data_IF_217794481962
#
_entry.id   IF_217794481962
#
_cell.length_a   1.000
_cell.length_b   1.000
_cell.length_c   1.000
_cell.angle_alpha   90.00
_cell.angle_beta   90.00
_cell.angle_gamma   90.00
#
_symmetry.space_group_name_H-M   'P 1'
#
loop_
_entity.id
_entity.type
_entity.pdbx_description
1 polymer ?
#
# COMPACT_ATOMS: atom_id res chain seq x y z
N UNK A 1 25.27 15.73 -22.04
CA UNK A 1 25.51 16.03 -21.34
C UNK A 1 24.89 15.96 -20.17
N UNK A 2 26.50 15.09 -19.35
CA UNK A 2 26.22 14.56 -17.76
C UNK A 2 25.60 15.23 -17.12
N UNK A 3 24.56 14.82 -16.67
CA UNK A 3 24.31 15.44 -15.31
C UNK A 3 24.62 14.76 -13.96
N UNK A 4 25.39 15.62 -13.09
CA UNK A 4 26.13 15.32 -12.11
C UNK A 4 25.06 14.77 -10.72
N UNK A 5 25.84 13.57 -9.97
CA UNK A 5 24.86 12.79 -8.84
C UNK A 5 24.24 14.18 -7.98
N UNK A 6 24.57 14.91 -7.57
CA UNK A 6 24.61 16.07 -6.84
C UNK A 6 23.49 16.92 -7.56
N UNK A 7 23.35 17.34 -9.01
CA UNK A 7 21.99 17.58 -9.62
C UNK A 7 21.01 16.74 -9.74
N UNK A 8 21.22 15.39 -9.71
CA UNK A 8 19.84 14.31 -9.46
C UNK A 8 19.41 14.00 -8.30
N UNK A 9 20.50 14.31 -7.10
CA UNK A 9 19.76 14.40 -5.88
C UNK A 9 19.03 15.69 -5.52
N UNK A 10 19.05 16.98 -6.01
CA UNK A 10 18.60 17.87 -5.63
C UNK A 10 17.27 18.13 -6.37
N UNK A 11 17.11 17.75 -7.94
CA UNK A 11 15.94 17.49 -8.50
C UNK A 11 14.99 16.74 -8.07
N UNK A 12 15.65 15.44 -7.41
CA UNK A 12 14.57 14.53 -6.96
C UNK A 12 14.09 15.13 -5.29
N UNK A 13 14.85 15.87 -4.98
CA UNK A 13 14.34 16.34 -3.99
C UNK A 13 13.29 17.87 -4.32
N UNK A 14 13.52 18.01 -5.11
CA UNK A 14 12.41 19.48 -5.82
C UNK A 14 11.50 18.91 -6.17
N UNK A 15 11.25 17.68 -7.15
CA UNK A 15 10.23 16.75 -7.59
C UNK A 15 9.25 16.54 -6.03
N UNK A 16 9.47 15.65 -5.26
CA UNK A 16 9.23 15.25 -3.89
C UNK A 16 8.22 16.30 -3.32
N UNK A 17 8.98 17.58 -3.31
CA UNK A 17 8.01 18.40 -2.60
C UNK A 17 6.73 18.90 -3.38
N UNK A 18 7.12 18.84 -4.85
CA UNK A 18 6.24 19.21 -5.61
C UNK A 18 5.16 18.57 -5.73
N UNK A 19 5.51 16.98 -5.95
CA UNK A 19 4.20 15.84 -6.07
C UNK A 19 4.10 16.15 -4.81
N UNK A 20 4.30 16.23 -3.54
CA UNK A 20 3.56 16.36 -2.20
C UNK A 20 2.96 17.88 -2.23
N UNK A 21 3.33 18.76 -2.97
CA UNK A 21 2.57 19.62 -2.57
C UNK A 21 1.20 19.35 -3.83
N UNK A 22 1.82 18.91 -4.82
CA UNK A 22 0.43 18.46 -5.92
C UNK A 22 -0.61 17.61 -5.69
N UNK A 23 -0.31 16.82 -4.32
CA UNK A 23 -0.79 15.63 -3.78
C UNK A 23 -2.38 16.44 -2.91
N UNK A 24 -1.46 17.25 -1.81
CA UNK A 24 -1.89 18.13 -0.82
C UNK A 24 -3.24 19.19 -1.62
N UNK A 25 -2.75 19.67 -2.66
CA UNK A 25 -3.78 20.46 -3.27
C UNK A 25 -4.84 20.03 -4.02
N UNK A 26 -4.59 18.96 -4.55
CA UNK A 26 -5.77 17.66 -5.14
C UNK A 26 -6.98 17.19 -4.07
N UNK A 27 -6.36 16.86 -2.93
CA UNK A 27 -6.64 16.60 -1.69
C UNK A 27 -7.92 17.66 -1.22
N UNK A 28 -7.24 18.12 -0.96
CA UNK A 28 -7.75 20.19 -0.10
C UNK A 28 -9.02 20.78 -1.03
N UNK A 29 -9.06 19.94 -2.39
CA UNK A 29 -10.09 20.40 -3.59
C UNK A 29 -11.01 19.45 -3.26
N UNK A 30 -10.84 18.54 -3.31
CA UNK A 30 -12.27 17.00 -2.91
C UNK A 30 -12.54 16.77 -1.36
N UNK A 31 -11.76 17.03 -0.74
CA UNK A 31 -11.95 16.37 0.88
C UNK A 31 -12.81 17.66 1.30
N UNK A 32 -13.27 17.09 2.30
CA UNK A 32 -14.13 17.67 3.23
C UNK A 32 -14.48 17.19 4.29
N UNK A 33 -14.43 15.85 4.38
CA UNK A 33 -15.02 15.00 5.80
C UNK A 33 -14.50 13.70 5.74
N UNK A 34 -14.14 12.90 6.98
CA UNK A 34 -13.74 11.80 6.58
C UNK A 34 -14.35 10.55 5.85
N UNK A 35 -15.37 10.67 6.03
CA UNK A 35 -16.45 9.50 5.68
C UNK A 35 -16.07 9.74 3.79
N UNK A 36 -15.16 10.42 3.11
CA UNK A 36 -15.07 10.19 1.93
C UNK A 36 -13.91 9.60 1.77
N UNK A 37 -13.21 9.42 2.34
CA UNK A 37 -11.44 8.67 2.67
C UNK A 37 -12.20 7.54 2.14
N UNK A 38 -11.33 6.96 1.58
CA UNK A 38 -10.98 4.99 1.60
C UNK A 38 -9.53 4.85 1.10
N UNK A 39 -8.95 4.14 2.19
CA UNK A 39 -7.26 4.09 2.05
C UNK A 39 -7.37 2.19 1.46
N UNK A 40 -6.52 2.27 0.22
CA UNK A 40 -6.31 0.80 0.16
C UNK A 40 -4.76 0.53 -0.09
N UNK A 41 -4.32 -0.69 1.08
CA UNK A 41 -2.83 -1.11 0.96
C UNK A 41 -2.73 -2.50 0.98
N UNK A 42 -1.40 -2.66 0.86
CA UNK A 42 -1.25 -4.53 0.34
C UNK A 42 0.16 -4.67 1.88
N UNK A 43 -0.41 -5.88 2.63
CA UNK A 43 0.86 -6.11 3.12
C UNK A 43 0.91 -7.57 3.13
N UNK A 44 2.45 -7.80 2.95
CA UNK A 44 3.18 -9.42 2.81
C UNK A 44 3.37 -9.60 3.97
N UNK A 45 3.50 -11.10 4.60
CA UNK A 45 3.75 -11.81 5.02
C UNK A 45 4.79 -13.14 4.91
N UNK A 46 5.59 -12.94 4.96
CA UNK A 46 6.78 -14.29 4.73
C UNK A 46 6.45 -14.85 5.91
N UNK A 47 6.14 -16.35 5.94
CA UNK A 47 6.14 -17.39 7.11
C UNK A 47 6.90 -17.50 8.26
N UNK A 48 8.54 -16.87 7.38
CA UNK A 48 10.10 -17.08 8.50
C UNK A 48 9.90 -15.95 9.22
N UNK A 49 9.22 -14.39 9.11
CA UNK A 49 9.36 -13.83 10.32
C UNK A 49 8.42 -13.88 11.43
N UNK A 50 7.48 -14.73 11.45
CA UNK A 50 7.59 -15.19 13.02
C UNK A 50 8.83 -16.02 13.87
N UNK A 51 9.46 -16.01 12.95
CA UNK A 51 10.35 -17.12 13.37
C UNK A 51 11.32 -16.25 15.08
N UNK A 52 11.22 -16.66 16.02
CA UNK A 52 12.09 -15.89 17.05
C UNK A 52 13.40 -15.98 16.83
N UNK A 53 14.02 -15.03 16.49
CA UNK A 53 15.72 -14.37 16.26
C UNK A 53 16.65 -14.65 17.69
N UNK A 54 15.94 -14.46 18.85
CA UNK A 54 16.59 -14.37 20.46
C UNK A 54 15.82 -15.32 21.46
N UNK A 55 16.98 -15.67 21.86
CA UNK A 55 16.01 -16.63 22.96
C UNK A 55 17.42 -16.67 24.13
N UNK A 56 17.01 -16.64 25.29
CA UNK A 56 17.83 -16.37 26.79
C UNK A 56 17.93 -17.82 27.65
N UNK A 57 19.17 -18.14 27.69
CA UNK A 57 19.81 -19.63 28.35
C UNK A 57 20.16 -18.79 30.16
N UNK A 58 20.73 -20.03 30.46
CA UNK A 58 21.29 -19.52 31.94
C UNK A 58 22.67 -19.06 31.51
N UNK A 59 23.53 -18.24 32.58
CA UNK A 59 25.23 -17.96 32.12
C UNK A 59 25.69 -19.47 31.94
N UNK A 60 26.56 -18.99 30.93
CA UNK A 60 27.43 -20.40 30.35
C UNK A 60 26.79 -21.16 29.65
N UNK A 61 25.46 -21.43 29.08
CA UNK A 61 24.87 -22.43 28.42
C UNK A 61 24.67 -22.01 27.34
N UNK A 62 24.20 -23.10 26.54
CA UNK A 62 24.07 -22.61 24.97
C UNK A 62 22.72 -22.59 24.51
N UNK A 63 21.91 -21.75 24.15
CA UNK A 63 20.79 -21.40 23.57
C UNK A 63 20.42 -22.35 22.45
N UNK A 64 19.37 -23.14 22.86
CA UNK A 64 19.22 -24.43 21.21
C UNK A 64 17.67 -24.13 20.72
N UNK A 65 17.66 -23.20 19.39
CA UNK A 65 16.03 -23.03 18.89
C UNK A 65 16.05 -23.84 17.72
N UNK A 66 15.02 -24.76 18.01
CA UNK A 66 14.44 -25.79 17.13
C UNK A 66 13.39 -24.71 16.01
N UNK A 67 13.89 -25.01 14.60
CA UNK A 67 12.84 -24.07 13.54
C UNK A 67 12.11 -24.62 12.63
N UNK A 68 11.53 -25.02 12.14
CA UNK A 68 11.07 -25.44 11.08
C UNK A 68 11.85 -25.38 9.21
N UNK A 69 12.67 -26.49 9.31
CA UNK A 69 13.49 -26.69 7.98
C UNK A 69 12.71 -26.31 6.55
N UNK A 70 12.23 -25.26 6.75
CA UNK A 70 10.75 -25.10 5.15
C UNK A 70 11.19 -23.85 4.50
N UNK A 71 10.60 -23.49 3.55
CA UNK A 71 10.34 -22.07 2.93
C UNK A 71 9.30 -21.85 3.14
N UNK A 72 8.97 -21.05 4.22
CA UNK A 72 7.60 -20.48 4.71
C UNK A 72 6.56 -19.79 3.53
N UNK A 73 5.70 -20.45 3.73
CA UNK A 73 4.76 -19.64 2.85
C UNK A 73 4.80 -18.25 2.54
N UNK A 74 4.28 -17.36 1.84
CA UNK A 74 4.44 -15.50 1.66
C UNK A 74 2.84 -15.84 1.51
N UNK A 75 2.41 -14.84 2.41
CA UNK A 75 0.49 -14.83 2.74
C UNK A 75 0.61 -12.97 2.25
N UNK A 76 0.03 -12.07 1.11
CA UNK A 76 -0.03 -11.15 0.96
C UNK A 76 -1.64 -11.09 1.09
N UNK A 77 -2.09 -9.66 1.75
CA UNK A 77 -4.05 -8.98 2.04
C UNK A 77 -3.55 -7.74 1.58
N UNK A 78 -4.60 -7.87 0.92
CA UNK A 78 -5.26 -6.58 0.52
C UNK A 78 -5.98 -6.11 1.50
N UNK A 79 -6.08 -4.71 2.17
CA UNK A 79 -6.99 -4.01 2.78
C UNK A 79 -7.53 -2.95 2.67
N UNK A 80 -8.78 -2.81 2.77
CA UNK A 80 -9.51 -1.40 2.22
C UNK A 80 -10.00 -0.76 3.86
N UNK A 81 -9.80 0.34 4.41
CA UNK A 81 -10.08 0.90 5.77
C UNK A 81 -10.85 2.23 4.88
N UNK A 82 -11.51 2.59 5.82
CA UNK A 82 -12.57 3.63 5.89
C UNK A 82 -12.47 4.90 7.45
N UNK A 83 -12.61 5.62 7.71
CA UNK A 83 -12.99 6.32 8.99
C UNK A 83 -13.45 5.44 10.51
N UNK A 84 -14.53 4.50 10.35
CA UNK A 84 -14.89 3.63 10.73
C UNK A 84 -13.94 2.37 11.00
N UNK A 85 -12.59 2.19 10.47
CA UNK A 85 -12.03 0.98 10.16
C UNK A 85 -11.95 0.06 9.46
N UNK A 86 -11.37 -0.78 9.37
CA UNK A 86 -11.30 -2.13 8.01
C UNK A 86 -12.56 -2.39 7.77
N UNK A 87 -12.80 -2.27 6.73
CA UNK A 87 -14.05 -2.64 6.21
C UNK A 87 -14.03 -3.92 4.97
N UNK A 88 -13.31 -3.63 4.25
CA UNK A 88 -13.19 -4.93 3.32
C UNK A 88 -11.73 -4.99 3.62
N UNK A 89 -11.40 -7.00 3.18
CA UNK A 89 -9.91 -7.43 2.91
C UNK A 89 -9.78 -8.44 1.85
N UNK A 90 -8.92 -9.19 1.44
CA UNK A 90 -8.54 -10.44 0.73
C UNK A 90 -7.36 -10.61 0.88
N UNK A 91 -6.93 -12.26 0.69
CA UNK A 91 -5.49 -12.54 1.08
C UNK A 91 -5.48 -13.36 -0.47
N UNK A 92 -3.82 -13.52 -0.96
CA UNK A 92 -3.56 -14.59 -1.46
C UNK A 92 -2.02 -15.39 -0.99
N UNK A 93 -2.21 -16.89 -1.13
CA UNK A 93 -0.53 -17.12 -1.16
C UNK A 93 -0.11 -16.72 -2.23
N UNK A 94 1.29 -16.29 -1.85
CA UNK A 94 2.52 -15.08 -3.12
C UNK A 94 2.20 -14.11 -3.04
N UNK A 95 2.71 -13.21 -3.70
CA UNK A 95 2.93 -11.78 -4.15
C UNK A 95 2.05 -11.53 -4.99
N UNK A 96 0.74 -10.28 -4.67
CA UNK A 96 -0.14 -10.09 -5.29
C UNK A 96 0.74 -9.89 -6.90
N UNK A 97 -0.29 -10.00 -7.84
CA UNK A 97 0.18 -9.86 -9.56
C UNK A 97 -1.07 -8.77 -9.89
N UNK A 98 -0.59 -7.71 -10.74
CA UNK A 98 -1.68 -7.27 -11.69
C UNK A 98 -3.13 -7.39 -11.35
N UNK A 99 -3.24 -9.09 -11.74
CA UNK A 99 -4.29 -9.55 -12.24
C UNK A 99 -5.30 -10.19 -10.76
N UNK A 100 -4.36 -10.41 -10.02
CA UNK A 100 -4.87 -11.34 -8.70
C UNK A 100 -5.75 -10.36 -7.78
N UNK A 101 -4.59 -8.83 -7.45
CA UNK A 101 -4.73 -7.82 -7.23
C UNK A 101 -6.40 -6.87 -7.73
N UNK A 102 -6.39 -7.10 -8.92
CA UNK A 102 -7.86 -6.73 -10.10
C UNK A 102 -9.03 -7.38 -9.37
N UNK A 103 -8.41 -8.54 -9.67
CA UNK A 103 -9.96 -9.58 -8.95
C UNK A 103 -10.03 -9.27 -7.63
N UNK A 104 -9.57 -9.13 -6.48
CA UNK A 104 -9.94 -8.82 -5.64
C UNK A 104 -10.47 -7.32 -4.92
N UNK A 105 -9.77 -6.77 -5.58
CA UNK A 105 -10.35 -4.79 -5.45
C UNK A 105 -11.86 -4.94 -6.20
N UNK A 106 -11.92 -5.60 -7.48
CA UNK A 106 -13.38 -5.56 -8.21
C UNK A 106 -14.50 -6.43 -7.07
N UNK A 107 -13.93 -7.45 -6.52
CA UNK A 107 -14.87 -8.14 -5.98
C UNK A 107 -15.29 -8.00 -4.25
N UNK A 108 -14.22 -7.25 -3.70
CA UNK A 108 -14.00 -6.82 -2.35
C UNK A 108 -14.22 -5.71 -2.03
N UNK A 109 -13.55 -4.66 -2.85
CA UNK A 109 -13.44 -3.04 -2.63
C UNK A 109 -14.19 -2.76 -3.53
N UNK A 110 -14.50 -2.65 -4.53
CA UNK A 110 -15.21 -1.46 -6.02
C UNK A 110 -16.83 -1.89 -5.17
N UNK A 111 -17.28 -3.07 -4.89
CA UNK A 111 -19.21 -2.78 -4.33
C UNK A 111 -18.83 -1.69 -3.47
N UNK A 112 -17.94 -1.67 -2.42
CA UNK A 112 -18.09 -0.36 -1.03
C UNK A 112 -18.01 1.20 -1.75
N UNK A 113 -17.44 1.67 -2.95
CA UNK A 113 -17.30 2.94 -3.25
C UNK A 113 -18.34 3.05 -4.07
N UNK A 114 -19.14 4.59 -3.85
CA UNK A 114 -19.74 5.13 -4.13
C UNK A 114 -19.73 7.13 -4.15
N UNK A 115 -20.59 7.58 -4.87
CA UNK A 115 -19.97 9.37 -5.18
C UNK A 115 -19.94 9.77 -3.25
N UNK A 116 -20.62 9.27 -2.76
CA UNK A 116 -20.99 9.65 -1.15
C UNK A 116 -21.28 8.30 -0.45
N UNK A 117 -20.79 7.95 0.82
CA UNK A 117 -19.32 7.92 0.83
C UNK A 117 -18.09 7.49 0.52
N UNK A 118 -17.14 7.53 0.34
CA UNK A 118 -16.15 6.91 0.34
C UNK A 118 -15.50 6.83 -1.54
N UNK A 119 -15.86 8.27 -1.64
CA UNK A 119 -15.44 8.93 -2.87
C UNK A 119 -14.19 9.41 -3.24
N UNK A 120 -13.43 9.23 -2.38
CA UNK A 120 -11.91 9.89 -2.62
C UNK A 120 -11.47 8.26 -2.13
N UNK A 121 -10.63 7.20 -3.01
CA UNK A 121 -10.02 6.08 -2.74
C UNK A 121 -8.47 6.50 -3.20
N UNK A 122 -7.61 6.28 -2.16
CA UNK A 122 -6.13 6.83 -1.71
C UNK A 122 -5.06 4.99 -1.39
N UNK A 123 -4.27 5.57 -2.88
CA UNK A 123 -3.68 4.22 -2.73
C UNK A 123 -1.56 4.86 -2.63
N UNK A 124 -1.06 3.33 -2.47
CA UNK A 124 0.32 4.36 -2.96
C UNK A 124 0.66 4.17 -4.77
N UNK A 125 1.31 4.34 -4.98
CA UNK A 125 1.73 5.25 -6.55
C UNK A 125 2.55 3.50 -7.06
N UNK A 126 2.26 2.21 -6.40
CA UNK A 126 2.94 1.08 -7.21
C UNK A 126 2.37 0.75 -8.31
N UNK A 127 3.23 0.08 -8.93
CA UNK A 127 3.20 -0.32 -10.81
C UNK A 127 2.10 -1.25 -10.98
N UNK A 128 1.54 -2.28 -9.82
CA UNK A 128 0.49 -2.94 -9.98
C UNK A 128 -0.92 -2.52 -9.82
N UNK A 129 -0.90 -1.05 -9.07
CA UNK A 129 -1.95 -0.24 -8.85
C UNK A 129 -2.27 0.73 -10.08
N UNK A 130 -1.19 1.03 -11.32
CA UNK A 130 -1.44 2.39 -12.32
C UNK A 130 -1.26 1.23 -13.26
N UNK A 131 -2.95 1.58 -13.22
CA UNK A 131 -3.57 1.25 -14.84
C UNK A 131 -4.64 1.50 -15.03
N UNK A 132 -5.33 1.71 -16.23
CA UNK A 132 -6.09 2.28 -16.55
C UNK A 132 -8.09 1.89 -16.30
N UNK A 133 -7.68 0.00 -16.52
CA UNK A 133 -9.09 -0.73 -16.16
C UNK A 133 -9.21 -0.25 -14.35
N UNK A 134 -8.24 -0.02 -13.78
CA UNK A 134 -8.66 0.12 -12.02
C UNK A 134 -9.07 1.18 -12.16
N UNK A 135 -8.40 2.34 -12.52
CA UNK A 135 -8.89 4.26 -12.56
C UNK A 135 -10.13 4.12 -13.49
N UNK A 136 -10.65 3.35 -14.32
CA UNK A 136 -12.05 3.11 -15.22
C UNK A 136 -12.91 3.18 -14.32
N UNK A 137 -12.90 1.82 -13.40
CA UNK A 137 -13.46 1.07 -12.79
C UNK A 137 -14.07 1.90 -11.25
N UNK A 138 -13.15 2.53 -10.74
CA UNK A 138 -13.52 3.57 -9.67
C UNK A 138 -13.87 4.60 -10.10
N UNK A 139 -13.85 5.31 -11.48
CA UNK A 139 -14.30 6.30 -11.53
C UNK A 139 -16.13 5.96 -11.62
N UNK A 140 -16.42 4.82 -12.74
CA UNK A 140 -17.73 4.29 -12.53
C UNK A 140 -18.80 4.47 -11.26
N UNK A 141 -17.92 4.18 -10.70
CA UNK A 141 -18.84 4.29 -9.04
C UNK A 141 -19.10 5.82 -8.68
N UNK A 142 -18.57 6.77 -9.59
CA UNK A 142 -18.00 8.43 -8.49
C UNK A 142 -16.96 8.61 -8.16
N UNK A 143 -16.22 8.00 -7.21
CA UNK A 143 -15.64 8.26 -6.97
C UNK A 143 -14.50 8.34 -7.38
N UNK A 144 -13.13 8.81 -6.57
CA UNK A 144 -11.80 9.59 -7.35
C UNK A 144 -10.74 8.94 -6.62
N UNK A 145 -9.74 8.37 -7.50
CA UNK A 145 -8.70 7.84 -6.89
C UNK A 145 -7.60 9.33 -7.22
N UNK A 146 -6.77 9.11 -5.88
CA UNK A 146 -5.36 9.96 -5.44
C UNK A 146 -4.92 9.01 -5.26
N UNK A 147 -3.53 9.24 -5.97
CA UNK A 147 -2.07 8.30 -5.52
C UNK A 147 -1.28 9.17 -4.51
N UNK A 148 -0.65 7.73 -3.40
CA UNK A 148 0.22 9.07 -2.29
C UNK A 148 1.18 9.65 -3.16
N UNK A 149 2.01 10.43 -3.17
CA UNK A 149 3.22 10.64 -3.40
C UNK A 149 4.39 10.07 -3.40
N UNK A 150 5.11 9.59 -4.33
CA UNK A 150 6.33 8.76 -3.81
C UNK A 150 7.16 9.05 -2.55
N UNK A 151 7.40 7.56 -2.15
CA UNK A 151 7.39 7.39 -0.77
C UNK A 151 9.07 7.82 -0.63
N UNK A 152 9.59 8.82 0.02
CA UNK A 152 10.92 8.85 0.58
C UNK A 152 11.29 7.91 1.90
N UNK A 153 11.94 6.64 1.83
CA UNK A 153 12.43 6.34 2.95
C UNK A 153 13.32 7.24 3.50
N UNK A 154 13.16 7.32 4.89
CA UNK A 154 14.14 7.86 5.66
C UNK A 154 15.14 7.48 5.71
N UNK A 155 16.30 7.42 5.06
CA UNK A 155 17.36 6.22 5.78
C UNK A 155 17.99 6.91 6.50
#
# INVERSE_FOLDING_TARGET
MSLSRKVLTKAARESVSQEVHAYTVKLEAMYSYSEQLFFIDEISKDGRHSYRKYAWSKRNTKTVVRLPFGRGKRLSILAALDHSGFVAWNYTEGTYTRNSFHRAFVEKVLPMLNPWPRSIVVMDNANIHMYKELEQAIHQTGARLLYLPPYRQRR
#
